data_IF_204782389647
#
_entry.id   IF_204782389647
#
_cell.length_a   1.000
_cell.length_b   1.000
_cell.length_c   1.000
_cell.angle_alpha   90.00
_cell.angle_beta   90.00
_cell.angle_gamma   90.00
#
_symmetry.space_group_name_H-M   'P 1'
#
loop_
_entity.id
_entity.type
_entity.pdbx_description
1 polymer ?
#
# COMPACT_ATOMS: atom_id res chain seq x y z
N UNK A 1 -17.17 6.83 -2.05
CA UNK A 1 -15.75 6.33 -0.56
C UNK A 1 -15.22 5.34 -1.47
N UNK A 2 -13.67 6.18 -1.67
CA UNK A 2 -12.68 5.76 -1.64
C UNK A 2 -12.29 4.03 -0.66
N UNK A 3 -11.98 3.43 -1.87
CA UNK A 3 -11.60 2.41 -0.84
C UNK A 3 -9.86 2.23 -0.67
N UNK A 4 -9.54 1.69 0.20
CA UNK A 4 -8.36 1.72 0.35
C UNK A 4 -7.27 0.41 1.07
N UNK A 5 -6.54 0.11 0.54
CA UNK A 5 -5.94 -1.22 1.12
C UNK A 5 -4.83 -1.08 1.51
N UNK A 6 -4.60 -1.58 3.25
CA UNK A 6 -3.24 -1.49 3.37
C UNK A 6 -2.50 -2.78 4.04
N UNK A 7 -1.82 -2.84 3.16
CA UNK A 7 -0.72 -4.29 3.27
C UNK A 7 0.12 -4.59 4.11
N UNK A 8 0.43 -5.15 5.77
CA UNK A 8 1.72 -5.27 6.34
C UNK A 8 2.17 -6.16 6.84
N UNK A 9 2.65 -6.70 7.11
CA UNK A 9 2.51 -8.42 7.87
C UNK A 9 3.55 -7.70 9.18
N UNK A 10 3.39 -6.33 9.56
CA UNK A 10 3.65 -5.74 11.24
C UNK A 10 1.96 -5.19 11.34
N UNK A 11 1.18 -6.17 12.10
CA UNK A 11 0.16 -5.06 12.79
C UNK A 11 -0.15 -4.33 13.50
N UNK A 12 1.27 -3.49 13.57
CA UNK A 12 1.02 -2.21 14.80
C UNK A 12 1.03 -1.21 13.38
N UNK A 13 1.96 -1.61 12.07
CA UNK A 13 1.99 -0.47 11.00
C UNK A 13 0.30 -0.50 10.64
N UNK A 14 -0.16 -1.69 10.26
CA UNK A 14 -1.59 -1.51 9.73
C UNK A 14 -2.57 -0.54 10.75
N UNK A 15 -2.30 -0.59 12.14
CA UNK A 15 -2.90 -0.06 12.65
C UNK A 15 -2.60 1.50 12.67
N UNK A 16 -1.38 1.67 12.67
CA UNK A 16 -0.82 3.16 12.57
C UNK A 16 -1.44 3.73 11.25
N UNK A 17 -1.71 3.39 9.87
CA UNK A 17 -1.95 3.63 8.86
C UNK A 17 -3.42 4.06 8.84
N UNK A 18 -4.40 2.80 9.29
CA UNK A 18 -5.47 2.80 9.86
C UNK A 18 -5.85 3.48 10.36
N UNK A 19 -5.52 3.99 11.56
CA UNK A 19 -6.32 5.03 12.90
C UNK A 19 -5.85 6.30 11.90
N UNK A 20 -4.80 6.90 11.39
CA UNK A 20 -4.48 7.48 10.90
C UNK A 20 -5.44 8.52 9.63
N UNK A 21 -5.85 7.10 9.20
CA UNK A 21 -6.94 7.73 8.06
C UNK A 21 -8.02 7.17 8.38
N UNK A 22 -8.89 7.21 9.21
CA UNK A 22 -9.90 6.84 9.87
C UNK A 22 -11.13 8.44 9.97
N UNK A 23 -9.62 9.14 10.12
CA UNK A 23 -10.11 10.35 10.69
C UNK A 23 -10.44 11.54 9.47
N UNK A 24 -9.67 10.54 8.28
CA UNK A 24 -10.15 11.40 6.77
C UNK A 24 -11.17 11.12 6.30
N UNK A 25 -12.04 12.11 6.47
CA UNK A 25 -13.59 11.70 5.87
C UNK A 25 -13.56 10.97 4.27
N UNK A 26 -14.24 10.22 4.29
CA UNK A 26 -14.82 8.90 2.98
C UNK A 26 -13.89 7.87 2.44
N UNK A 27 -13.07 7.72 2.98
CA UNK A 27 -12.11 6.23 3.19
C UNK A 27 -12.89 4.73 3.72
N UNK A 28 -12.66 4.12 2.85
CA UNK A 28 -13.17 2.41 3.26
C UNK A 28 -11.80 1.97 3.55
N UNK A 29 -11.70 1.74 4.44
CA UNK A 29 -10.32 0.69 4.68
C UNK A 29 -10.59 -0.53 5.15
N UNK A 30 -9.76 -1.60 4.59
CA UNK A 30 -9.26 -2.91 4.62
C UNK A 30 -7.82 -2.95 4.94
N UNK A 31 -7.21 -3.96 5.31
CA UNK A 31 -6.21 -4.87 5.52
C UNK A 31 -5.62 -5.81 5.24
N UNK A 32 -4.50 -5.99 4.90
CA UNK A 32 -4.02 -7.53 4.35
C UNK A 32 -2.45 -7.48 5.19
N UNK A 33 -2.52 -9.07 5.67
CA UNK A 33 -0.89 -8.75 5.89
C UNK A 33 0.20 -9.82 5.06
N UNK A 34 -0.04 -9.71 4.14
CA UNK A 34 0.87 -10.25 2.79
C UNK A 34 0.25 -10.22 1.59
N UNK A 35 1.34 -10.66 0.43
CA UNK A 35 1.19 -9.95 -0.63
C UNK A 35 0.02 -10.95 -1.02
N UNK A 36 -0.16 -12.51 -0.63
CA UNK A 36 -1.34 -13.38 -1.27
C UNK A 36 -2.45 -12.78 -0.66
N UNK A 37 -2.86 -12.33 0.80
CA UNK A 37 -3.62 -11.63 0.85
C UNK A 37 -4.15 -10.33 0.29
N UNK A 38 -3.37 -9.49 0.03
CA UNK A 38 -3.27 -8.29 -1.13
C UNK A 38 -4.52 -8.55 -2.22
N UNK A 39 -3.81 -9.34 -2.91
CA UNK A 39 -4.48 -9.63 -4.03
C UNK A 39 -5.43 -9.95 -3.74
N UNK A 40 -6.03 -10.77 -3.02
CA UNK A 40 -7.38 -11.64 -2.79
C UNK A 40 -8.22 -10.14 -2.86
N UNK A 41 -7.97 -9.64 -1.23
CA UNK A 41 -8.44 -8.45 -1.12
C UNK A 41 -8.82 -7.13 -1.97
N UNK A 42 -7.77 -7.50 -3.16
CA UNK A 42 -7.88 -5.93 -4.19
C UNK A 42 -8.99 -6.75 -5.04
N UNK A 43 -8.79 -7.87 -5.30
CA UNK A 43 -10.07 -8.33 -6.10
C UNK A 43 -11.40 -8.29 -5.55
N UNK A 44 -11.67 -8.29 -4.26
CA UNK A 44 -12.66 -8.17 -3.32
C UNK A 44 -13.16 -6.59 -3.32
N UNK A 45 -12.18 -5.66 -3.24
CA UNK A 45 -12.84 -4.47 -2.61
C UNK A 45 -12.70 -3.14 -3.64
N UNK A 46 -11.77 -3.73 -4.77
CA UNK A 46 -11.28 -2.63 -6.01
C UNK A 46 -10.80 -1.50 -5.34
N UNK A 47 -9.54 -1.32 -4.85
CA UNK A 47 -8.90 -0.44 -4.20
C UNK A 47 -8.32 0.61 -5.21
N UNK A 48 -9.02 2.00 -4.40
CA UNK A 48 -8.08 3.37 -5.36
C UNK A 48 -7.08 3.32 -4.78
N UNK A 49 -6.60 3.03 -3.61
CA UNK A 49 -5.58 3.26 -3.17
C UNK A 49 -4.64 2.33 -2.53
N UNK A 50 -3.89 1.76 -2.54
CA UNK A 50 -2.82 0.47 -2.07
C UNK A 50 -1.80 0.88 -1.33
N UNK A 51 -1.59 1.04 0.12
CA UNK A 51 -0.38 0.94 1.24
C UNK A 51 -0.16 -0.49 0.76
N UNK A 52 1.70 -0.49 0.63
CA UNK A 52 2.20 -1.94 0.43
C UNK A 52 3.66 -2.22 0.73
N UNK A 53 3.98 -2.77 1.93
CA UNK A 53 5.01 -3.16 2.56
C UNK A 53 5.92 -3.88 1.17
N UNK A 54 7.06 -3.56 1.35
CA UNK A 54 7.93 -4.11 0.41
C UNK A 54 8.63 -5.32 1.23
N UNK A 55 8.79 -5.37 2.56
CA UNK A 55 9.49 -6.78 3.23
C UNK A 55 8.31 -7.45 3.48
N UNK A 56 7.76 -8.31 3.44
CA UNK A 56 6.59 -9.66 3.72
C UNK A 56 7.25 -10.65 3.33
N UNK A 57 6.41 -11.71 4.44
CA UNK A 57 6.40 -13.50 4.08
C UNK A 57 5.76 -13.88 3.20
N UNK A 58 5.92 -14.70 2.51
CA UNK A 58 5.41 -15.56 1.14
C UNK A 58 5.22 -14.88 -0.41
N UNK A 59 5.05 -13.31 -0.35
CA UNK A 59 4.76 -12.73 -1.44
C UNK A 59 5.64 -11.20 -1.03
N UNK A 60 6.88 -10.70 -1.59
CA UNK A 60 7.22 -9.61 -1.26
C UNK A 60 6.70 -8.58 -1.75
N UNK A 61 6.65 -7.65 -1.36
CA UNK A 61 5.82 -5.92 -1.71
C UNK A 61 6.08 -5.92 -3.71
N UNK A 62 7.07 -6.13 -3.78
CA UNK A 62 7.58 -5.70 -5.50
C UNK A 62 6.96 -6.71 -6.35
N UNK A 63 6.86 -8.02 -5.85
CA UNK A 63 6.33 -9.11 -6.35
C UNK A 63 4.68 -8.95 -6.42
N UNK A 64 4.11 -8.51 -5.29
CA UNK A 64 2.70 -8.17 -4.76
C UNK A 64 2.26 -7.04 -5.61
N UNK A 65 2.96 -6.12 -6.31
CA UNK A 65 2.68 -4.67 -7.26
C UNK A 65 2.81 -4.88 -7.94
N UNK A 66 3.23 -6.13 -8.94
CA UNK A 66 3.67 -6.60 -10.55
C UNK A 66 2.13 -7.58 -10.50
N UNK A 67 1.83 -7.83 -9.32
CA UNK A 67 0.53 -8.65 -9.78
C UNK A 67 -0.59 -8.26 -9.50
N UNK A 68 -0.89 -7.06 -8.53
CA UNK A 68 -1.64 -5.87 -8.55
C UNK A 68 -2.21 -5.39 -9.81
N UNK A 69 -0.71 -5.30 -10.63
CA UNK A 69 -1.02 -4.17 -11.91
C UNK A 69 -1.65 -4.92 -13.13
N UNK A 70 -1.78 -6.71 -12.98
CA UNK A 70 -1.69 -7.48 -13.44
C UNK A 70 -3.06 -7.55 -13.79
N UNK A 71 -3.49 -7.51 -12.51
CA UNK A 71 -5.31 -7.71 -11.74
C UNK A 71 -5.90 -7.05 -12.13
N UNK A 72 -7.09 -7.40 -13.43
CA UNK A 72 -7.82 -6.60 -13.96
C UNK A 72 -9.00 -6.81 -12.95
N UNK A 73 -9.60 -5.57 -13.10
CA UNK A 73 -11.07 -5.25 -11.71
C UNK A 73 -10.39 -5.18 -10.38
N UNK A 74 -8.94 -5.68 -10.10
CA UNK A 74 -8.56 -5.69 -8.84
C UNK A 74 -7.86 -4.02 -8.49
N UNK A 75 -6.56 -4.61 -8.44
CA UNK A 75 -5.46 -3.45 -8.12
C UNK A 75 -4.66 -2.31 -9.52
N UNK A 76 -5.15 -2.48 -10.60
CA UNK A 76 -4.81 -2.84 -11.84
C UNK A 76 -4.92 -1.07 -11.89
N UNK A 77 -5.49 -0.27 -11.96
CA UNK A 77 -5.94 1.09 -11.98
C UNK A 77 -5.33 2.11 -10.31
N UNK A 78 -5.23 1.50 -9.29
CA UNK A 78 -5.00 1.80 -8.16
C UNK A 78 -3.44 2.72 -8.08
N UNK A 79 -3.20 3.88 -7.21
CA UNK A 79 -2.36 4.21 -6.65
C UNK A 79 -1.75 3.62 -5.90
N UNK A 80 -0.51 3.06 -5.98
CA UNK A 80 0.14 2.07 -4.90
C UNK A 80 1.47 2.84 -4.50
N UNK A 81 1.74 2.91 -3.26
CA UNK A 81 2.24 3.59 -2.35
C UNK A 81 3.31 2.47 -1.50
N UNK A 82 4.43 2.17 -2.09
CA UNK A 82 4.70 1.59 -1.34
C UNK A 82 5.63 1.90 0.41
N UNK A 83 5.63 1.17 0.79
CA UNK A 83 6.31 1.48 2.63
C UNK A 83 7.53 0.76 2.68
N UNK A 84 8.57 1.52 2.59
CA UNK A 84 10.11 0.93 2.61
C UNK A 84 10.46 1.30 3.48
N UNK A 85 12.14 0.60 4.26
CA UNK A 85 12.93 0.77 4.81
C UNK A 85 13.64 2.09 4.48
N UNK A 86 14.61 2.81 5.47
CA UNK A 86 15.39 3.53 4.69
C UNK A 86 16.62 2.96 4.64
N UNK A 87 17.25 3.79 3.46
CA UNK A 87 18.47 2.88 2.95
C UNK A 87 18.01 1.57 1.74
N UNK A 88 17.51 1.37 1.59
CA UNK A 88 16.56 0.24 0.92
C UNK A 88 17.79 0.20 -0.45
N UNK A 89 17.98 1.10 -0.72
CA UNK A 89 18.74 1.04 -2.48
C UNK A 89 18.15 1.06 -3.53
N UNK A 90 18.58 -0.37 -4.11
CA UNK A 90 17.62 -0.81 -5.30
C UNK A 90 16.16 -0.87 -5.22
N UNK A 91 15.65 -0.80 -4.18
CA UNK A 91 14.64 -1.38 -3.92
C UNK A 91 12.97 -0.25 -4.83
N UNK A 92 13.92 1.27 -4.28
CA UNK A 92 12.70 1.88 -4.66
C UNK A 92 12.36 2.12 -6.69
N UNK A 93 13.74 1.43 -7.09
CA UNK A 93 14.03 1.26 -8.71
C UNK A 93 13.02 0.60 -9.30
N UNK A 94 13.36 -0.77 -8.14
CA UNK A 94 12.62 -2.20 -8.71
C UNK A 94 10.93 -1.92 -8.17
N UNK A 95 10.69 -1.08 -7.55
CA UNK A 95 9.21 -0.89 -7.14
C UNK A 95 8.81 -0.01 -8.29
N UNK A 96 9.38 0.83 -8.63
CA UNK A 96 9.14 1.70 -9.98
C UNK A 96 8.84 0.66 -10.49
N UNK A 97 9.32 -0.09 -11.40
CA UNK A 97 9.61 -1.09 -12.45
C UNK A 97 8.20 -1.58 -12.33
N UNK A 98 7.92 -2.48 -11.24
CA UNK A 98 6.73 -3.04 -10.87
C UNK A 98 5.37 -2.22 -10.98
N UNK A 99 5.27 -1.20 -10.79
CA UNK A 99 4.34 -0.37 -11.02
C UNK A 99 4.05 0.55 -10.10
N UNK A 100 4.71 0.71 -9.05
CA UNK A 100 4.53 1.60 -7.85
C UNK A 100 4.43 2.67 -8.18
N UNK A 101 3.50 3.74 -7.69
CA UNK A 101 3.44 5.11 -7.73
C UNK A 101 4.28 5.87 -6.77
N UNK A 102 4.05 5.79 -5.71
CA UNK A 102 4.85 6.51 -4.57
C UNK A 102 5.16 6.08 -3.80
N UNK A 103 6.30 6.50 -2.42
CA UNK A 103 6.96 5.98 -1.74
C UNK A 103 7.10 6.30 -0.28
N UNK A 104 6.80 5.73 0.52
CA UNK A 104 7.12 6.55 2.30
C UNK A 104 7.94 5.64 2.99
N UNK A 105 8.84 6.01 3.16
CA UNK A 105 9.76 5.35 4.01
C UNK A 105 9.97 5.11 5.44
N UNK A 106 10.10 4.05 6.22
CA UNK A 106 9.70 3.70 7.30
C UNK A 106 11.17 4.63 8.30
N UNK A 107 10.74 4.82 9.42
CA UNK A 107 9.81 5.12 10.07
C UNK A 107 9.60 6.66 9.87
N UNK A 108 7.46 6.39 9.22
CA UNK A 108 6.69 7.48 9.23
C UNK A 108 5.74 8.16 10.02
N UNK A 109 5.47 9.40 10.35
CA UNK A 109 4.58 9.82 11.44
C UNK A 109 3.50 9.65 10.53
N UNK A 110 2.11 9.99 11.37
CA UNK A 110 1.26 10.43 10.69
C UNK A 110 0.91 11.70 10.12
N UNK A 111 1.74 12.26 10.01
CA UNK A 111 1.67 13.79 9.47
C UNK A 111 2.11 13.59 7.98
N UNK A 112 3.74 12.61 8.20
CA UNK A 112 4.10 12.31 6.68
C UNK A 112 2.66 11.31 5.95
N UNK A 113 2.09 10.48 6.33
CA UNK A 113 0.93 9.82 5.83
C UNK A 113 -0.05 10.89 5.46
N UNK A 114 -0.87 11.58 5.92
CA UNK A 114 -1.85 12.85 5.83
C UNK A 114 -1.18 13.38 4.65
N UNK A 115 -0.13 14.18 4.84
CA UNK A 115 0.76 15.04 3.75
C UNK A 115 0.53 14.43 1.94
N UNK A 116 1.22 13.27 2.57
CA UNK A 116 0.70 11.97 0.84
C UNK A 116 -0.36 12.03 0.66
N UNK A 117 -1.09 11.52 1.21
CA UNK A 117 -2.85 11.66 1.12
C UNK A 117 -3.50 12.64 0.28
N UNK A 118 -3.08 14.06 1.37
CA UNK A 118 -3.67 15.14 0.39
C UNK A 118 -2.88 15.66 -0.97
N UNK A 119 -1.68 15.41 -0.75
CA UNK A 119 -1.01 15.30 -2.75
C UNK A 119 -1.65 14.65 -4.07
N UNK A 120 -2.87 13.49 -2.95
CA UNK A 120 -3.32 12.19 -3.78
C UNK A 120 -4.63 12.59 -4.49
N UNK A 121 -5.16 14.01 -3.49
CA UNK A 121 -6.52 14.36 -3.94
C UNK A 121 -7.47 14.02 -3.09
#
# INVERSE_FOLDING_TARGET
MRSVLIVDDDPFIRKLVSTTLEDVADFRLHEAANGLEALKRAAEVHPELVFLDIDMPRMDGISACRALREQEGGGAGATIVMLTAAGAGDNETRARSAGADLFLTKPFSPLDLLRLVDELG
#
